data_IF_524454572301
#
_entry.id   IF_524454572301
#
_cell.length_a   1.000
_cell.length_b   1.000
_cell.length_c   1.000
_cell.angle_alpha   90.00
_cell.angle_beta   90.00
_cell.angle_gamma   90.00
#
_symmetry.space_group_name_H-M   'P 1'
#
loop_
_entity.id
_entity.type
_entity.pdbx_description
1 polymer ?
#
# COMPACT_ATOMS: atom_id res chain seq x y z
N UNK A 1 40.90 38.43 -6.44
CA UNK A 1 41.03 39.43 -7.68
C UNK A 1 40.56 38.23 -8.90
N UNK A 2 39.20 38.59 -9.24
CA UNK A 2 38.74 37.47 -10.61
C UNK A 2 39.36 38.07 -11.68
N UNK A 3 39.79 37.47 -12.76
CA UNK A 3 40.33 38.06 -13.65
C UNK A 3 39.37 38.54 -14.82
N UNK A 4 39.64 39.62 -15.03
CA UNK A 4 38.48 40.52 -15.79
C UNK A 4 38.63 40.30 -17.28
N UNK A 5 38.54 38.86 -17.99
CA UNK A 5 38.61 38.72 -19.75
C UNK A 5 37.31 38.26 -19.50
N UNK A 6 35.87 38.58 -19.63
CA UNK A 6 34.57 38.13 -19.92
C UNK A 6 34.84 39.33 -20.77
N UNK A 7 34.88 39.32 -22.03
CA UNK A 7 34.38 39.98 -23.14
C UNK A 7 32.86 39.89 -23.49
N UNK A 8 32.17 40.39 -23.28
CA UNK A 8 30.49 40.23 -23.80
C UNK A 8 30.59 39.73 -25.38
N UNK A 9 30.49 38.13 -25.51
CA UNK A 9 29.97 37.57 -26.00
C UNK A 9 29.38 38.68 -27.78
N UNK A 10 29.68 39.46 -28.69
CA UNK A 10 29.16 40.36 -29.32
C UNK A 10 27.20 39.89 -29.70
N UNK A 11 26.30 40.76 -30.03
CA UNK A 11 25.41 39.88 -30.09
C UNK A 11 25.23 39.31 -31.52
N UNK A 12 24.69 38.00 -32.13
CA UNK A 12 24.54 37.46 -32.78
C UNK A 12 24.04 38.53 -33.87
N UNK A 13 24.80 38.77 -35.01
CA UNK A 13 24.30 38.89 -36.30
C UNK A 13 22.89 38.43 -36.50
N UNK A 14 21.78 39.05 -37.05
CA UNK A 14 20.60 38.66 -36.87
C UNK A 14 20.21 37.58 -38.28
N UNK A 15 21.38 37.07 -38.78
CA UNK A 15 20.99 36.56 -40.31
C UNK A 15 22.30 35.20 -40.05
N UNK A 16 23.33 34.85 -38.97
CA UNK A 16 24.23 33.77 -39.40
C UNK A 16 23.60 32.59 -38.69
N UNK A 17 21.96 32.68 -37.66
CA UNK A 17 21.29 31.28 -37.63
C UNK A 17 20.74 31.17 -38.41
N UNK A 18 20.33 31.74 -39.56
CA UNK A 18 19.81 31.62 -40.70
C UNK A 18 20.15 30.56 -41.65
N UNK A 19 21.73 31.17 -41.83
CA UNK A 19 22.48 30.22 -42.38
C UNK A 19 22.91 29.19 -41.97
N UNK A 20 22.97 29.06 -40.83
CA UNK A 20 23.18 28.03 -40.16
C UNK A 20 22.40 26.74 -39.95
N UNK A 21 20.94 27.32 -40.28
CA UNK A 21 19.60 26.83 -40.60
C UNK A 21 19.70 25.77 -42.14
N UNK A 22 19.84 26.09 -42.85
CA UNK A 22 20.53 26.67 -44.69
C UNK A 22 21.20 25.04 -44.64
N UNK A 23 22.33 25.20 -43.62
CA UNK A 23 23.56 24.27 -44.47
C UNK A 23 23.08 22.75 -43.22
N UNK A 24 22.04 23.07 -42.48
CA UNK A 24 21.67 21.59 -41.64
C UNK A 24 20.21 20.94 -42.74
N UNK A 25 20.66 20.14 -43.07
CA UNK A 25 19.15 18.97 -44.21
C UNK A 25 18.06 19.09 -43.07
N UNK A 26 16.81 19.07 -43.41
CA UNK A 26 15.56 19.27 -42.64
C UNK A 26 15.32 18.09 -41.74
N UNK A 27 15.36 17.64 -40.60
CA UNK A 27 14.95 16.56 -39.80
C UNK A 27 13.95 16.01 -40.16
N UNK A 28 13.62 15.85 -41.18
CA UNK A 28 12.70 15.15 -42.48
C UNK A 28 13.19 14.03 -42.88
N UNK A 29 14.83 14.12 -42.89
CA UNK A 29 15.93 13.17 -43.68
C UNK A 29 16.39 12.35 -42.99
N UNK A 30 16.78 12.17 -41.38
CA UNK A 30 17.49 11.78 -40.40
C UNK A 30 16.74 10.50 -39.98
N UNK A 31 14.97 10.62 -39.92
CA UNK A 31 14.70 9.16 -39.83
C UNK A 31 14.25 8.35 -41.26
N UNK A 32 14.90 7.14 -40.77
CA UNK A 32 14.63 6.06 -41.70
C UNK A 32 13.77 5.57 -40.91
N UNK A 33 12.01 6.08 -41.85
CA UNK A 33 10.85 5.45 -41.22
C UNK A 33 11.16 3.60 -41.57
N UNK A 34 11.72 3.16 -42.27
CA UNK A 34 12.30 1.75 -42.90
C UNK A 34 12.35 1.06 -41.39
N UNK A 35 12.90 1.51 -40.65
CA UNK A 35 12.88 0.42 -39.56
C UNK A 35 12.50 0.92 -37.99
N UNK A 36 11.01 0.07 -37.76
CA UNK A 36 10.35 0.46 -36.47
C UNK A 36 11.63 0.25 -35.14
N UNK A 37 12.01 0.71 -34.69
CA UNK A 37 12.67 0.91 -33.65
C UNK A 37 12.14 -0.36 -32.26
N UNK A 38 13.28 -1.20 -32.51
CA UNK A 38 13.28 -2.42 -32.04
C UNK A 38 12.96 -2.24 -30.27
N UNK A 39 12.36 -2.23 -29.86
CA UNK A 39 12.30 -2.24 -28.35
C UNK A 39 13.68 -3.26 -26.98
N UNK A 40 14.29 -2.43 -27.11
CA UNK A 40 15.26 -3.40 -26.35
C UNK A 40 14.36 -4.32 -25.55
N UNK A 41 14.64 -5.27 -25.25
CA UNK A 41 13.79 -6.59 -24.70
C UNK A 41 14.96 -8.08 -24.00
N UNK A 42 14.68 -7.99 -22.50
CA UNK A 42 15.37 -9.23 -21.91
C UNK A 42 15.04 -10.83 -22.42
N UNK A 43 15.63 -11.38 -23.49
CA UNK A 43 15.23 -12.60 -23.87
C UNK A 43 15.81 -13.62 -22.61
N UNK A 44 16.47 -13.57 -22.24
CA UNK A 44 16.87 -14.45 -20.76
C UNK A 44 17.21 -14.04 -19.40
N UNK A 45 16.65 -14.99 -18.21
CA UNK A 45 17.20 -14.29 -17.12
C UNK A 45 18.37 -15.09 -17.06
N UNK A 46 19.40 -13.99 -16.72
CA UNK A 46 20.99 -14.30 -16.48
C UNK A 46 21.22 -14.20 -15.07
N UNK A 47 21.90 -14.65 -14.06
CA UNK A 47 22.62 -14.66 -12.91
C UNK A 47 22.08 -13.34 -12.10
N UNK A 48 22.73 -12.45 -12.93
CA UNK A 48 22.57 -11.03 -12.82
C UNK A 48 21.26 -10.39 -12.37
N UNK A 49 20.48 -10.54 -13.72
CA UNK A 49 18.87 -10.57 -13.18
C UNK A 49 18.26 -11.61 -11.99
N UNK A 50 18.81 -12.37 -11.80
CA UNK A 50 18.20 -12.99 -10.63
C UNK A 50 18.76 -11.87 -9.18
N UNK A 51 20.17 -11.53 -9.30
CA UNK A 51 20.20 -10.55 -8.27
C UNK A 51 19.83 -9.44 -7.52
N UNK A 52 19.30 -9.21 -9.08
CA UNK A 52 18.42 -7.62 -9.07
C UNK A 52 16.93 -7.93 -8.48
N UNK A 53 16.35 -9.38 -8.92
CA UNK A 53 15.25 -9.43 -8.17
C UNK A 53 14.89 -10.42 -7.06
N UNK A 54 15.79 -10.20 -6.53
CA UNK A 54 16.37 -11.00 -5.06
C UNK A 54 16.08 -9.18 -4.60
N UNK A 55 17.04 -8.42 -4.87
CA UNK A 55 16.79 -7.24 -4.22
C UNK A 55 15.09 -6.48 -4.24
N UNK A 56 14.81 -6.76 -5.34
CA UNK A 56 13.91 -6.03 -5.54
C UNK A 56 12.75 -6.37 -4.79
N UNK A 57 12.65 -8.00 -4.04
CA UNK A 57 11.79 -8.45 -3.38
C UNK A 57 12.24 -8.18 -1.89
N UNK A 58 13.20 -7.64 -1.89
CA UNK A 58 14.01 -7.35 -0.76
C UNK A 58 13.64 -6.01 -0.12
N UNK A 59 13.13 -5.35 -1.44
CA UNK A 59 12.37 -3.81 -1.06
C UNK A 59 13.44 -2.74 -1.73
N UNK A 60 14.56 -3.22 -2.14
CA UNK A 60 15.70 -2.36 -2.58
C UNK A 60 15.71 -1.41 -3.31
N UNK A 61 15.50 0.11 -3.59
CA UNK A 61 15.00 1.01 -4.75
C UNK A 61 16.23 0.56 -6.04
N UNK A 62 15.50 0.89 -7.14
CA UNK A 62 16.96 0.87 -8.29
C UNK A 62 17.72 1.53 -7.93
N UNK A 63 17.96 2.46 -6.92
CA UNK A 63 18.91 3.41 -7.06
C UNK A 63 20.48 2.36 -6.38
N UNK A 64 19.87 1.83 -5.16
CA UNK A 64 20.62 1.20 -4.11
C UNK A 64 20.97 -0.09 -4.62
N UNK A 65 20.07 -0.79 -6.14
CA UNK A 65 20.69 -1.60 -6.80
C UNK A 65 21.58 -1.48 -7.79
N UNK A 66 21.68 -0.40 -7.96
CA UNK A 66 22.69 0.24 -8.88
C UNK A 66 24.18 0.54 -8.66
N UNK A 67 23.87 1.35 -7.63
CA UNK A 67 25.26 1.33 -6.80
C UNK A 67 25.62 -0.03 -6.26
N UNK A 68 24.85 -1.07 -5.77
CA UNK A 68 25.80 -2.24 -5.58
C UNK A 68 26.05 -2.74 -6.60
N UNK A 69 25.21 -2.84 -7.57
CA UNK A 69 25.66 -3.88 -8.87
C UNK A 69 26.70 -2.87 -10.10
N UNK A 70 27.24 -1.59 -9.71
CA UNK A 70 28.14 -0.85 -10.50
C UNK A 70 27.26 -0.31 -11.71
N UNK A 71 25.57 -1.03 -11.75
CA UNK A 71 24.95 -0.56 -13.07
C UNK A 71 24.43 0.82 -13.18
N UNK A 72 24.23 1.23 -14.42
CA UNK A 72 23.69 2.67 -14.47
C UNK A 72 21.96 2.40 -14.06
N UNK A 73 21.31 3.27 -13.58
CA UNK A 73 19.86 3.11 -12.73
C UNK A 73 18.52 2.72 -13.93
N UNK A 74 18.84 3.60 -15.05
CA UNK A 74 17.99 3.32 -16.12
C UNK A 74 18.42 1.87 -16.73
N UNK A 75 19.18 1.15 -16.54
CA UNK A 75 19.82 -0.38 -17.27
C UNK A 75 18.77 -1.44 -16.35
N UNK A 76 18.76 -1.00 -14.93
CA UNK A 76 17.97 -1.62 -13.93
C UNK A 76 16.75 -1.49 -14.41
N UNK A 77 15.94 -0.57 -14.46
CA UNK A 77 14.56 0.13 -14.24
C UNK A 77 14.12 -0.66 -15.83
N UNK A 78 15.06 -0.59 -17.21
CA UNK A 78 14.56 -1.69 -18.78
C UNK A 78 14.67 -2.72 -18.27
N UNK A 79 15.40 -3.72 -17.54
CA UNK A 79 15.38 -5.20 -16.47
C UNK A 79 14.10 -5.36 -15.80
N UNK A 80 14.05 -4.47 -15.18
CA UNK A 80 12.19 -4.45 -13.91
C UNK A 80 11.50 -3.99 -15.17
N UNK A 81 11.38 -3.54 -16.37
CA UNK A 81 10.00 -3.19 -17.16
C UNK A 81 9.79 -4.31 -18.27
N UNK A 82 10.91 -5.69 -18.53
CA UNK A 82 10.88 -6.23 -19.16
C UNK A 82 9.62 -7.24 -18.73
N UNK A 83 8.69 -7.94 -19.53
CA UNK A 83 7.53 -8.76 -19.31
C UNK A 83 8.43 -9.80 -18.70
N UNK A 84 9.45 -10.74 -19.27
CA UNK A 84 10.12 -12.09 -18.65
C UNK A 84 10.65 -11.57 -17.48
N UNK A 85 11.07 -10.37 -16.87
CA UNK A 85 11.09 -10.22 -15.78
C UNK A 85 9.97 -10.21 -14.41
N UNK A 86 9.20 -9.22 -15.12
CA UNK A 86 8.01 -9.41 -14.45
C UNK A 86 7.31 -10.54 -14.06
N UNK A 87 7.25 -11.51 -15.30
CA UNK A 87 6.17 -12.78 -14.70
C UNK A 87 7.27 -13.91 -13.76
N UNK A 88 8.31 -13.78 -13.87
CA UNK A 88 9.72 -14.55 -12.59
C UNK A 88 9.44 -14.08 -11.19
N UNK A 89 9.39 -12.74 -11.76
CA UNK A 89 8.90 -11.82 -10.21
C UNK A 89 8.04 -12.31 -9.48
N UNK A 90 6.70 -12.21 -10.22
CA UNK A 90 5.13 -12.74 -9.70
C UNK A 90 4.89 -14.15 -9.49
N UNK A 91 5.97 -15.39 -9.88
CA UNK A 91 6.41 -16.67 -9.68
C UNK A 91 6.74 -16.81 -8.23
N UNK A 92 7.85 -15.81 -8.12
CA UNK A 92 8.64 -15.97 -6.91
C UNK A 92 7.71 -15.35 -5.55
N UNK A 93 6.93 -14.17 -5.55
CA UNK A 93 6.34 -13.77 -4.60
C UNK A 93 5.44 -14.45 -4.25
N UNK A 94 4.38 -15.29 -5.58
CA UNK A 94 3.35 -16.64 -5.59
C UNK A 94 4.15 -17.74 -4.40
N UNK A 95 5.30 -17.80 -4.87
CA UNK A 95 5.82 -19.28 -3.93
C UNK A 95 6.45 -18.80 -2.95
N UNK A 96 6.86 -17.45 -1.99
CA UNK A 96 7.11 -17.06 -0.93
C UNK A 96 5.66 -16.97 -0.13
N UNK A 97 5.02 -16.23 0.04
CA UNK A 97 3.47 -16.02 0.18
C UNK A 97 2.86 -17.47 0.44
N UNK A 98 3.03 -18.61 -0.59
CA UNK A 98 3.02 -19.84 -0.41
C UNK A 98 4.06 -20.77 0.98
N UNK A 99 4.76 -20.09 0.99
CA UNK A 99 5.60 -20.71 1.86
C UNK A 99 5.36 -20.40 3.08
N UNK A 100 5.29 -19.25 3.44
CA UNK A 100 4.94 -18.13 5.05
C UNK A 100 3.62 -18.75 5.34
N UNK A 101 2.85 -18.75 4.18
CA UNK A 101 1.02 -19.31 4.95
C UNK A 101 1.48 -20.68 5.36
N UNK A 102 2.11 -21.67 4.99
CA UNK A 102 2.50 -22.99 5.37
C UNK A 102 3.31 -23.22 6.08
N UNK A 103 4.17 -22.44 6.45
CA UNK A 103 4.92 -22.29 7.84
C UNK A 103 4.51 -21.77 8.99
N UNK A 104 3.03 -20.71 8.49
CA UNK A 104 2.41 -19.98 10.08
C UNK A 104 1.32 -21.50 10.08
N UNK A 105 0.88 -22.31 9.27
CA UNK A 105 -0.16 -23.75 9.61
C UNK A 105 0.81 -24.52 10.36
N UNK A 106 1.85 -24.68 9.96
CA UNK A 106 2.64 -25.96 10.62
C UNK A 106 2.60 -25.24 12.21
N UNK A 107 3.93 -24.18 12.44
CA UNK A 107 3.88 -22.98 13.79
C UNK A 107 3.01 -23.18 14.35
N UNK A 108 1.71 -22.82 13.93
CA UNK A 108 0.67 -22.86 14.68
C UNK A 108 -0.12 -24.00 15.08
N UNK A 109 -0.27 -25.18 14.52
CA UNK A 109 -0.40 -26.56 14.99
C UNK A 109 0.55 -26.95 16.42
N UNK A 110 2.07 -26.69 16.18
CA UNK A 110 3.02 -26.58 17.24
C UNK A 110 2.72 -25.88 18.45
N UNK A 111 2.38 -24.60 18.36
CA UNK A 111 1.66 -23.38 19.27
C UNK A 111 0.29 -24.05 19.94
N UNK A 112 -0.45 -24.58 19.27
CA UNK A 112 -1.55 -25.36 19.86
C UNK A 112 -0.82 -26.55 20.69
N UNK A 113 -0.24 -27.88 19.98
CA UNK A 113 0.14 -28.54 20.90
C UNK A 113 0.95 -28.34 22.52
N UNK A 114 1.77 -27.56 21.92
CA UNK A 114 2.49 -26.56 23.04
C UNK A 114 2.13 -26.17 24.37
N UNK A 115 0.29 -25.32 23.85
CA UNK A 115 -0.72 -24.70 25.06
C UNK A 115 -1.07 -26.02 25.55
N UNK A 116 -1.51 -27.05 24.75
CA UNK A 116 -2.61 -28.22 25.44
C UNK A 116 -1.18 -28.80 26.54
N UNK A 117 0.13 -29.42 26.04
CA UNK A 117 0.92 -29.48 27.35
C UNK A 117 1.16 -28.57 28.21
N UNK A 118 1.14 -27.27 28.11
CA UNK A 118 1.57 -26.25 29.10
C UNK A 118 -0.49 -26.47 29.87
N UNK A 119 -1.35 -26.40 29.61
CA UNK A 119 -2.18 -26.86 30.32
C UNK A 119 -2.17 -27.99 30.95
N UNK A 120 -2.22 -28.95 30.48
CA UNK A 120 -1.92 -30.53 31.15
C UNK A 120 -1.20 -30.51 32.24
N UNK A 121 0.37 -30.28 32.15
CA UNK A 121 1.51 -30.44 32.56
C UNK A 121 2.22 -29.43 33.63
N UNK A 122 2.28 -27.80 33.23
CA UNK A 122 3.04 -27.22 33.85
C UNK A 122 2.44 -26.79 35.29
N UNK A 123 3.56 -26.80 36.40
CA UNK A 123 3.65 -26.75 37.22
C UNK A 123 3.10 -25.55 38.64
N UNK A 124 2.78 -24.46 37.65
CA UNK A 124 2.03 -23.33 37.75
C UNK A 124 0.84 -23.31 37.65
N UNK A 125 -0.36 -23.18 38.50
CA UNK A 125 -1.28 -23.17 38.35
C UNK A 125 -1.93 -21.98 37.20
N UNK A 126 -1.19 -21.02 37.68
CA UNK A 126 -1.63 -19.57 36.83
C UNK A 126 -1.05 -19.86 35.09
N UNK A 127 -0.38 -20.60 34.96
CA UNK A 127 -0.18 -20.74 33.81
C UNK A 127 -1.22 -21.57 33.14
N UNK A 128 -1.82 -22.45 34.02
CA UNK A 128 -2.02 -23.86 33.16
C UNK A 128 -4.10 -23.31 32.60
N UNK A 129 -4.32 -22.04 33.43
CA UNK A 129 -5.45 -21.39 33.77
C UNK A 129 -5.39 -20.79 32.23
N UNK A 130 -4.20 -19.55 32.19
CA UNK A 130 -3.51 -18.81 31.25
C UNK A 130 -4.15 -19.75 29.80
N UNK A 131 -3.49 -20.77 29.94
CA UNK A 131 -3.33 -21.47 28.67
C UNK A 131 -4.87 -22.09 28.15
N UNK A 132 -5.51 -22.64 29.44
CA UNK A 132 -6.99 -22.57 29.34
C UNK A 132 -8.07 -21.76 28.73
N UNK A 133 -7.87 -20.72 29.18
CA UNK A 133 -8.61 -19.42 28.36
C UNK A 133 -8.12 -18.95 27.75
N UNK A 134 -7.07 -19.00 27.21
CA UNK A 134 -6.07 -18.99 25.65
C UNK A 134 -6.72 -20.12 24.44
N UNK A 135 -6.97 -20.99 25.07
CA UNK A 135 -7.70 -22.33 24.12
C UNK A 135 -9.13 -21.71 23.84
N UNK A 136 -10.14 -21.73 25.06
CA UNK A 136 -11.35 -20.82 24.60
C UNK A 136 -12.23 -20.11 24.10
N UNK A 137 -11.25 -18.91 24.51
CA UNK A 137 -10.89 -17.61 23.66
C UNK A 137 -11.44 -18.19 22.26
N UNK A 138 -9.80 -19.00 21.76
CA UNK A 138 -9.90 -19.67 20.18
C UNK A 138 -10.94 -20.22 19.91
N UNK A 139 -11.21 -21.23 20.14
CA UNK A 139 -12.78 -22.09 20.23
C UNK A 139 -13.79 -21.41 20.37
N UNK A 140 -13.95 -19.85 20.69
CA UNK A 140 -14.97 -19.18 20.03
C UNK A 140 -15.57 -18.45 21.54
N UNK A 141 -15.22 -19.26 22.48
CA UNK A 141 -16.07 -19.43 23.88
C UNK A 141 -15.63 -18.14 24.33
N UNK A 142 -16.82 -17.19 24.30
CA UNK A 142 -16.47 -15.46 24.30
C UNK A 142 -17.73 -15.51 25.41
N UNK A 143 -17.24 -14.20 27.00
CA UNK A 143 -18.15 -14.13 28.32
C UNK A 143 -19.16 -13.96 27.40
N UNK A 144 -20.21 -14.21 28.30
CA UNK A 144 -21.30 -13.35 28.17
C UNK A 144 -21.59 -12.15 28.87
N UNK A 145 -21.15 -10.76 27.68
CA UNK A 145 -21.93 -9.66 28.64
C UNK A 145 -22.60 -9.12 29.26
N UNK A 146 -22.88 -9.42 30.57
CA UNK A 146 -24.39 -8.65 31.01
C UNK A 146 -24.90 -7.25 31.07
N UNK A 147 -25.32 -7.37 29.77
CA UNK A 147 -25.75 -5.72 29.45
C UNK A 147 -26.75 -5.08 30.42
N UNK A 148 -26.14 -4.26 31.49
CA UNK A 148 -26.63 -3.20 32.34
C UNK A 148 -27.90 -2.86 31.60
N UNK A 149 -28.88 -2.95 31.78
CA UNK A 149 -29.85 -2.50 31.17
C UNK A 149 -29.81 -1.77 32.30
N UNK A 150 -29.73 -0.10 31.74
CA UNK A 150 -29.45 1.25 32.72
C UNK A 150 -31.53 1.01 32.62
N UNK A 151 -31.60 1.33 33.95
CA UNK A 151 -33.32 1.67 34.53
C UNK A 151 -32.74 3.37 33.69
N UNK A 152 -33.76 3.58 33.18
CA UNK A 152 -33.37 5.46 32.68
C UNK A 152 -34.26 5.82 33.80
N UNK A 153 -34.01 6.60 34.96
CA UNK A 153 -34.99 7.33 35.20
C UNK A 153 -36.09 7.89 35.48
N UNK A 154 -36.93 7.43 35.96
CA UNK A 154 -38.29 8.01 35.81
C UNK A 154 -38.48 9.29 35.51
N UNK A 155 -37.90 10.07 36.29
CA UNK A 155 -37.50 11.78 35.74
C UNK A 155 -37.42 11.69 34.30
N UNK A 156 -36.68 11.43 33.47
CA UNK A 156 -36.22 11.31 32.02
C UNK A 156 -37.79 11.09 31.36
N UNK A 157 -38.04 10.18 31.58
CA UNK A 157 -39.21 9.74 30.69
C UNK A 157 -40.56 10.64 30.98
N UNK A 158 -40.58 10.98 32.20
CA UNK A 158 -41.64 11.89 32.85
C UNK A 158 -41.39 13.16 32.19
N UNK A 159 -40.12 13.71 31.98
CA UNK A 159 -39.53 14.85 31.51
C UNK A 159 -40.20 15.22 29.87
N UNK A 160 -39.76 13.34 29.42
CA UNK A 160 -39.84 13.38 27.75
C UNK A 160 -41.41 13.42 27.14
N UNK A 161 -41.81 12.61 27.97
CA UNK A 161 -43.72 12.40 27.68
C UNK A 161 -44.13 14.07 28.05
N UNK A 162 -43.57 15.23 28.70
CA UNK A 162 -44.23 16.14 29.28
C UNK A 162 -44.08 17.40 28.27
N UNK A 163 -42.86 16.88 27.67
CA UNK A 163 -42.40 17.64 25.76
C UNK A 163 -43.63 16.99 25.20
N UNK A 164 -43.94 15.95 24.77
CA UNK A 164 -44.72 15.29 23.75
C UNK A 164 -46.08 15.70 24.22
N UNK A 165 -46.62 15.91 25.14
CA UNK A 165 -47.89 16.42 25.29
C UNK A 165 -48.01 17.84 24.83
N UNK A 166 -47.14 19.17 25.42
CA UNK A 166 -46.88 20.02 25.33
C UNK A 166 -46.86 20.66 23.26
N UNK A 167 -45.84 19.59 22.73
CA UNK A 167 -46.25 19.88 21.15
C UNK A 167 -47.66 19.23 20.64
N UNK A 168 -48.08 18.21 21.60
CA UNK A 168 -49.39 18.13 20.99
C UNK A 168 -50.58 19.07 20.91
N UNK A 169 -50.36 19.46 21.99
CA UNK A 169 -51.76 20.68 22.76
C UNK A 169 -50.90 22.17 21.73
N UNK A 170 -49.83 22.14 21.42
CA UNK A 170 -49.46 23.35 20.47
C UNK A 170 -49.95 23.36 18.91
N UNK A 171 -49.48 21.84 18.54
CA UNK A 171 -50.17 21.60 17.41
C UNK A 171 -51.73 21.66 17.14
N UNK A 172 -52.60 21.29 17.91
CA UNK A 172 -54.03 21.01 17.77
C UNK A 172 -54.56 22.46 18.24
N UNK A 173 -54.05 23.56 18.70
CA UNK A 173 -54.10 24.58 18.90
C UNK A 173 -53.74 25.80 17.90
N UNK A 174 -52.90 25.20 16.91
CA UNK A 174 -52.92 25.85 15.61
C UNK A 174 -53.76 25.63 14.49
N UNK A 175 -53.90 24.37 14.71
CA UNK A 175 -55.23 23.92 14.10
C UNK A 175 -56.41 24.37 14.21
N UNK A 176 -56.60 24.63 15.70
CA UNK A 176 -57.91 25.46 15.89
C UNK A 176 -58.38 26.89 15.83
N UNK A 177 -57.54 27.44 15.07
CA UNK A 177 -56.83 28.89 14.62
C UNK A 177 -57.40 29.36 12.98
N UNK A 178 -56.84 27.98 12.20
CA UNK A 178 -57.17 27.96 10.83
C UNK A 178 -58.47 28.13 10.76
N UNK A 179 -59.49 27.07 11.59
CA UNK A 179 -60.67 26.83 11.05
C UNK A 179 -61.44 28.18 11.74
N UNK A 180 -61.18 29.21 12.28
CA UNK A 180 -61.66 30.15 12.98
C UNK A 180 -61.34 31.85 12.15
N UNK A 181 -60.68 31.85 10.51
CA UNK A 181 -60.57 32.63 9.66
C UNK A 181 -61.25 32.53 8.69
#
# INVERSE_FOLDING_TARGET
>A
TLPSEFTPIAEPTPGHLEELIEIMPPPAVLADDKVPAKRWEVTKVMPRHREIMRRVLEGATYVQIAQAMGLHVQTIMLICTSPLFRGELEKLEQNADFSVVKRAEELSNEALDTLKTLMRNARSEAIRKTSADSILDRAGYVKIEKRIVGIIGGEEVIRELGRRRRSQVADAAEEAKVVNE
#
